data_IF_032756951733
#
_entry.id   IF_032756951733
#
_cell.length_a   1.000
_cell.length_b   1.000
_cell.length_c   1.000
_cell.angle_alpha   90.00
_cell.angle_beta   90.00
_cell.angle_gamma   90.00
#
_symmetry.space_group_name_H-M   'P 1'
#
loop_
_entity.id
_entity.type
_entity.pdbx_description
1 polymer ?
#
# COMPACT_ATOMS: atom_id res chain seq x y z
N UNK A 1 -6.68 -0.50 8.47
CA UNK A 1 -5.56 -1.90 8.49
C UNK A 1 -4.40 -0.47 9.16
N UNK A 2 -4.18 0.48 9.10
CA UNK A 2 -3.39 1.11 10.33
C UNK A 2 -3.75 1.05 11.45
N UNK A 3 -4.72 1.71 11.79
CA UNK A 3 -5.51 1.74 13.44
C UNK A 3 -5.13 0.42 13.65
N UNK A 4 -5.15 -0.76 13.46
CA UNK A 4 -5.05 -2.22 13.83
C UNK A 4 -3.91 -2.30 14.32
N UNK A 5 -2.54 -1.92 13.22
CA UNK A 5 -2.03 -1.99 13.56
C UNK A 5 -1.00 -1.29 14.43
N UNK A 6 -1.72 0.35 14.81
CA UNK A 6 -1.12 0.75 15.87
C UNK A 6 -1.79 0.51 17.15
N UNK A 7 -3.07 -0.62 17.21
CA UNK A 7 -3.48 -1.04 18.21
C UNK A 7 -2.88 -2.15 18.66
N UNK A 8 -1.69 -2.87 17.55
CA UNK A 8 -0.70 -4.00 18.11
C UNK A 8 0.30 -3.55 18.40
N UNK A 9 0.96 -2.28 18.85
CA UNK A 9 2.11 -1.87 19.34
C UNK A 9 3.10 -1.25 18.49
N UNK A 10 2.51 -1.74 16.91
CA UNK A 10 3.22 -0.71 15.58
C UNK A 10 3.39 0.08 15.48
N UNK A 11 4.98 0.82 15.12
CA UNK A 11 4.72 2.34 15.41
C UNK A 11 4.47 2.96 13.56
N UNK A 12 3.27 3.12 13.84
CA UNK A 12 2.72 3.71 12.03
C UNK A 12 3.91 5.39 11.85
N UNK A 13 4.91 4.86 10.63
CA UNK A 13 5.84 6.07 10.20
C UNK A 13 4.29 6.72 9.67
N UNK A 14 3.79 6.35 8.64
CA UNK A 14 3.28 7.11 7.67
C UNK A 14 2.62 6.35 6.74
N UNK A 15 1.13 6.82 6.11
CA UNK A 15 0.46 6.30 5.20
C UNK A 15 0.75 6.81 3.93
N UNK A 16 0.73 6.71 2.82
CA UNK A 16 0.52 7.21 1.26
C UNK A 16 -1.14 7.22 0.66
N UNK A 17 -1.40 8.37 0.63
CA UNK A 17 -2.58 7.94 -0.03
C UNK A 17 -2.97 9.64 -1.49
N UNK A 18 -3.33 9.33 -1.91
CA UNK A 18 -3.71 9.99 -3.23
C UNK A 18 -5.19 11.68 -3.00
N UNK A 19 -5.90 10.89 -1.88
CA UNK A 19 -7.13 11.23 -1.43
C UNK A 19 -7.23 11.94 -0.03
N UNK A 20 -6.65 13.73 -0.32
CA UNK A 20 -6.55 14.55 0.60
C UNK A 20 -7.87 14.35 2.31
N UNK A 21 -8.93 14.07 1.53
CA UNK A 21 -9.84 14.13 2.89
C UNK A 21 -9.48 12.87 3.91
N UNK A 22 -8.91 11.84 3.53
CA UNK A 22 -8.68 10.89 4.26
C UNK A 22 -7.67 11.19 4.90
N UNK A 23 -6.75 12.74 5.12
CA UNK A 23 -5.61 13.38 5.76
C UNK A 23 -6.19 13.34 7.48
N UNK A 24 -7.51 13.85 7.68
CA UNK A 24 -7.53 14.22 9.13
C UNK A 24 -8.03 13.15 9.78
N UNK A 25 -8.37 12.06 9.28
CA UNK A 25 -9.08 10.98 9.92
C UNK A 25 -8.24 9.80 10.11
N UNK A 26 -6.70 10.18 9.47
CA UNK A 26 -5.67 9.28 9.21
C UNK A 26 -4.76 9.77 10.54
N UNK A 27 -4.59 10.92 10.35
CA UNK A 27 -3.58 11.81 11.14
C UNK A 27 -4.08 11.79 13.00
N UNK A 28 -5.68 11.89 12.97
CA UNK A 28 -6.17 12.09 13.99
C UNK A 28 -6.57 10.47 14.98
N UNK A 29 -6.62 9.89 14.20
CA UNK A 29 -6.46 8.31 14.69
C UNK A 29 -5.21 7.40 15.02
N UNK A 30 -4.18 7.96 14.34
CA UNK A 30 -3.21 7.02 14.61
C UNK A 30 -1.90 8.30 14.87
N UNK A 31 -2.32 9.07 16.38
CA UNK A 31 -0.92 9.91 16.86
C UNK A 31 0.75 9.64 16.29
N UNK A 32 1.22 10.39 15.77
CA UNK A 32 2.58 10.03 15.27
C UNK A 32 2.98 9.69 14.01
N UNK A 33 1.77 9.07 13.18
CA UNK A 33 1.69 9.12 12.05
C UNK A 33 1.87 10.28 11.18
N UNK A 34 2.57 10.43 9.93
CA UNK A 34 2.29 11.47 8.94
C UNK A 34 1.32 10.90 7.70
N UNK A 35 0.09 11.36 7.35
CA UNK A 35 -0.20 11.60 6.09
C UNK A 35 0.75 11.95 5.14
N UNK A 36 1.05 11.29 4.03
CA UNK A 36 1.81 11.90 2.74
C UNK A 36 0.96 11.98 1.71
N UNK A 37 0.42 13.35 1.29
CA UNK A 37 -0.65 13.25 0.01
C UNK A 37 0.11 12.99 -1.29
N UNK A 38 0.32 11.77 -1.98
CA UNK A 38 1.08 11.39 -2.66
C UNK A 38 0.06 10.15 -3.97
N UNK A 39 0.40 10.62 -4.96
CA UNK A 39 0.17 9.45 -5.99
C UNK A 39 1.01 8.10 -6.16
N UNK A 40 1.15 6.78 -5.50
CA UNK A 40 1.73 6.35 -5.39
C UNK A 40 2.58 5.50 -6.75
N UNK A 41 2.02 6.08 -7.87
CA UNK A 41 2.53 5.64 -9.30
C UNK A 41 3.39 6.70 -9.65
N UNK A 42 3.94 7.54 -9.17
CA UNK A 42 4.57 9.03 -9.39
C UNK A 42 5.71 9.05 -7.83
N UNK A 43 5.53 8.28 -6.67
CA UNK A 43 6.04 8.24 -5.87
C UNK A 43 7.29 7.21 -6.10
N UNK A 44 8.93 7.68 -5.98
CA UNK A 44 9.87 7.19 -6.09
C UNK A 44 10.20 6.35 -4.65
N UNK A 45 10.77 5.28 -4.82
CA UNK A 45 10.82 4.83 -3.32
C UNK A 45 13.00 5.37 -2.73
N UNK A 46 13.58 5.28 -3.51
CA UNK A 46 14.88 6.80 -2.73
C UNK A 46 13.67 8.19 -2.27
N UNK A 47 12.57 8.64 -3.07
CA UNK A 47 12.24 9.92 -1.81
C UNK A 47 11.84 9.23 -0.88
N UNK A 48 10.40 8.48 -0.70
CA UNK A 48 10.15 7.97 0.26
C UNK A 48 11.40 7.74 1.25
N UNK A 49 12.29 6.48 0.54
CA UNK A 49 13.89 6.78 1.63
C UNK A 49 13.85 8.05 2.83
N UNK A 50 14.25 9.06 2.05
CA UNK A 50 14.20 10.62 2.21
C UNK A 50 13.54 11.19 2.94
N UNK A 51 12.11 10.87 2.58
CA UNK A 51 11.05 11.58 3.70
C UNK A 51 10.92 11.02 4.95
N UNK A 52 11.13 9.63 5.27
CA UNK A 52 10.38 8.90 6.24
C UNK A 52 12.52 8.59 7.15
N UNK A 53 13.27 8.63 6.76
CA UNK A 53 14.52 7.88 6.71
C UNK A 53 14.34 6.63 7.18
N UNK A 54 14.05 5.86 6.07
CA UNK A 54 14.08 4.48 5.98
C UNK A 54 15.64 3.87 5.63
N UNK A 55 15.13 2.76 6.21
CA UNK A 55 16.66 2.34 5.85
C UNK A 55 15.96 0.73 5.01
N UNK A 56 17.26 0.58 3.99
CA UNK A 56 16.91 -0.39 2.71
C UNK A 56 17.11 -2.10 4.06
N UNK A 57 16.90 -3.32 3.97
CA UNK A 57 17.26 -4.57 4.54
C UNK A 57 16.96 -3.90 5.79
N UNK A 58 15.58 -3.47 6.08
CA UNK A 58 15.68 -3.62 7.95
C UNK A 58 15.16 -4.35 8.30
N UNK A 59 14.44 -4.99 8.49
CA UNK A 59 13.51 -6.51 8.92
C UNK A 59 12.77 -6.01 10.53
N UNK A 60 12.92 -5.01 10.91
CA UNK A 60 11.91 -4.11 11.53
C UNK A 60 10.66 -3.28 10.92
N UNK A 61 11.16 -3.43 9.07
CA UNK A 61 10.48 -2.47 8.38
C UNK A 61 8.90 -3.70 8.05
N UNK A 62 7.64 -2.51 8.40
CA UNK A 62 6.46 -3.34 7.42
C UNK A 62 6.24 -2.23 6.77
N UNK A 63 5.73 -2.89 5.42
CA UNK A 63 5.20 -2.42 4.22
C UNK A 63 3.67 -3.10 4.58
N UNK A 64 2.54 -2.58 4.53
CA UNK A 64 0.91 -2.56 4.49
C UNK A 64 0.63 -2.03 3.27
N UNK A 65 -0.07 -2.66 2.57
CA UNK A 65 -0.78 -2.12 1.30
C UNK A 65 -2.15 -2.77 0.54
N UNK A 66 -2.97 -1.64 0.80
CA UNK A 66 -4.15 -2.55 -0.03
C UNK A 66 -4.42 -1.75 -1.71
N UNK A 67 -4.66 -2.09 -2.39
CA UNK A 67 -5.05 -1.27 -3.99
C UNK A 67 -6.46 -1.62 -3.84
N UNK A 68 -7.00 -0.73 -4.95
CA UNK A 68 -7.98 -0.62 -5.16
C UNK A 68 -8.71 -1.82 -5.57
N UNK A 69 -9.61 -2.46 -4.92
CA UNK A 69 -10.31 -4.14 -5.50
C UNK A 69 -10.86 -3.76 -6.51
N UNK A 70 -11.19 -2.56 -7.34
CA UNK A 70 -12.40 -2.33 -8.39
C UNK A 70 -12.37 -3.14 -9.19
N UNK A 71 -11.17 -3.42 -9.75
CA UNK A 71 -11.18 -4.23 -10.73
C UNK A 71 -11.16 -5.53 -10.46
N UNK A 72 -10.77 -6.08 -9.46
CA UNK A 72 -11.17 -8.01 -9.11
C UNK A 72 -12.66 -7.65 -8.35
N UNK A 73 -13.13 -6.79 -7.74
CA UNK A 73 -14.69 -7.38 -7.32
C UNK A 73 -15.22 -7.76 -8.39
N UNK A 74 -16.58 -8.31 -7.24
CA UNK A 74 -17.54 -9.53 -8.54
C UNK A 74 -19.03 -7.99 -8.22
N UNK A 75 -18.27 -6.74 -7.51
CA UNK A 75 -19.58 -5.55 -7.73
C UNK A 75 -19.75 -5.00 -9.60
N UNK A 76 -20.56 -4.95 -9.83
CA UNK A 76 -20.45 -4.19 -11.24
C UNK A 76 -19.56 -2.89 -11.17
N UNK A 77 -19.01 -2.40 -11.63
CA UNK A 77 -18.14 -1.71 -11.69
C UNK A 77 -17.70 -1.64 -12.85
N UNK A 78 -17.41 -0.43 -13.88
CA UNK A 78 -16.87 0.13 -15.08
C UNK A 78 -15.66 -0.39 -15.24
N UNK A 79 -14.88 -1.56 -15.56
CA UNK A 79 -13.72 -2.26 -15.85
C UNK A 79 -12.88 -2.01 -16.63
N UNK A 80 -13.02 -0.47 -17.43
CA UNK A 80 -12.20 0.24 -18.67
C UNK A 80 -11.52 1.62 -17.51
N UNK A 81 -12.19 2.09 -16.62
CA UNK A 81 -11.43 3.00 -15.37
C UNK A 81 -10.59 2.31 -14.44
N UNK A 82 -11.21 1.32 -14.29
CA UNK A 82 -10.58 0.16 -12.98
C UNK A 82 -8.89 -0.35 -13.71
N UNK A 83 -8.79 -0.57 -14.78
CA UNK A 83 -7.80 -0.79 -15.50
C UNK A 83 -6.41 -0.16 -15.03
N UNK A 84 -6.72 1.07 -15.02
CA UNK A 84 -5.31 2.05 -14.63
C UNK A 84 -5.14 2.04 -13.10
N UNK A 85 -6.16 1.36 -12.28
CA UNK A 85 -5.98 0.93 -10.52
C UNK A 85 -5.13 -0.41 -10.54
N UNK A 86 -6.00 -1.18 -11.43
CA UNK A 86 -5.44 -2.98 -10.84
C UNK A 86 -3.73 -2.96 -10.96
N UNK A 87 -3.21 -2.31 -11.76
CA UNK A 87 -1.42 -2.25 -11.86
C UNK A 87 -0.97 -1.37 -10.65
N UNK A 88 -1.79 -1.10 -9.60
CA UNK A 88 -1.28 -0.41 -8.32
C UNK A 88 -0.26 -1.43 -7.44
N UNK A 89 -0.86 -2.41 -7.50
CA UNK A 89 0.23 -3.22 -6.87
C UNK A 89 1.44 -3.44 -7.10
N UNK A 90 1.71 -3.50 -8.73
CA UNK A 90 2.92 -3.00 -8.71
C UNK A 90 4.05 -2.24 -8.61
N UNK A 91 3.13 -0.93 -8.27
CA UNK A 91 3.98 0.32 -7.90
C UNK A 91 4.65 -0.28 -6.69
N UNK A 92 3.51 -0.71 -5.51
CA UNK A 92 3.75 -1.08 -4.14
C UNK A 92 4.88 -2.33 -3.93
N UNK A 93 5.03 -3.37 -4.86
CA UNK A 93 5.83 -4.42 -5.18
C UNK A 93 7.44 -3.85 -5.46
N UNK A 94 7.19 -2.67 -6.50
CA UNK A 94 8.81 -1.80 -6.54
C UNK A 94 9.15 -1.18 -4.71
N UNK A 95 8.34 -0.85 -4.26
CA UNK A 95 8.71 -0.28 -2.73
C UNK A 95 9.33 -1.45 -2.15
N UNK A 96 8.61 -2.20 -1.82
CA UNK A 96 9.35 -3.65 -1.54
C UNK A 96 10.72 -4.24 -2.00
N UNK A 97 10.85 -4.31 -3.44
CA UNK A 97 11.69 -4.73 -4.05
C UNK A 97 12.94 -3.85 -3.62
N UNK A 98 12.59 -2.35 -3.60
CA UNK A 98 13.90 -1.04 -2.81
C UNK A 98 14.19 -1.62 -2.02
N UNK A 99 13.03 -1.72 -0.59
CA UNK A 99 13.42 -1.55 0.06
C UNK A 99 13.74 -2.81 1.57
N UNK A 100 12.92 -3.75 0.26
CA UNK A 100 13.53 -5.33 1.58
C UNK A 100 13.15 -5.46 2.84
N UNK A 101 11.74 -5.08 3.30
CA UNK A 101 11.36 -5.00 4.34
C UNK A 101 11.00 -6.47 5.09
N UNK A 102 11.01 -6.60 6.32
CA UNK A 102 11.09 -7.80 7.18
C UNK A 102 9.97 -8.35 7.05
N UNK A 103 8.82 -7.20 6.74
CA UNK A 103 7.21 -7.95 6.58
C UNK A 103 6.56 -7.50 5.35
N UNK A 104 5.54 -7.57 4.76
CA UNK A 104 4.61 -7.26 3.81
C UNK A 104 3.69 -7.85 4.20
N UNK A 105 2.24 -6.83 4.27
CA UNK A 105 1.03 -7.31 4.60
C UNK A 105 0.19 -7.03 3.32
N UNK A 106 -0.16 -7.48 2.71
CA UNK A 106 -1.55 -7.28 1.60
C UNK A 106 -2.22 -7.26 1.81
N UNK A 107 -3.61 -6.25 1.84
CA UNK A 107 -5.39 -6.94 1.83
C UNK A 107 -5.72 -6.78 0.61
N UNK A 108 -6.69 -7.56 0.22
CA UNK A 108 -7.12 -7.56 -1.41
C UNK A 108 -8.64 -8.45 -1.29
N UNK A 109 -9.50 -8.30 -2.00
CA UNK A 109 -10.60 -8.90 -2.26
C UNK A 109 -10.24 -10.82 -2.96
N UNK A 110 -11.02 -11.68 -2.37
CA UNK A 110 -10.97 -12.85 -2.88
C UNK A 110 -10.53 -13.39 -4.72
N UNK A 111 -11.47 -12.31 -5.31
CA UNK A 111 -11.58 -12.07 -6.90
C UNK A 111 -9.82 -12.32 -7.22
N UNK A 112 -8.97 -11.89 -6.42
CA UNK A 112 -7.49 -11.70 -6.85
C UNK A 112 -7.11 -13.22 -7.18
N UNK A 113 -6.84 -13.59 -6.07
CA UNK A 113 -6.34 -15.16 -6.40
C UNK A 113 -7.47 -16.31 -7.63
N UNK A 114 -8.15 -15.78 -7.66
CA UNK A 114 -9.19 -16.82 -8.70
C UNK A 114 -9.01 -16.13 -9.85
N UNK A 115 -8.43 -15.10 -10.30
CA UNK A 115 -8.30 -14.50 -11.59
C UNK A 115 -6.71 -14.64 -12.22
N UNK A 116 -6.22 -16.08 -12.00
CA UNK A 116 -4.97 -16.40 -11.84
C UNK A 116 -4.12 -16.31 -13.29
N UNK A 117 -4.58 -16.04 -14.69
CA UNK A 117 -3.69 -15.19 -15.63
C UNK A 117 -3.70 -13.78 -15.11
N UNK A 118 -3.85 -12.98 -14.33
CA UNK A 118 -3.22 -11.46 -13.95
C UNK A 118 -3.39 -11.52 -12.82
N UNK A 119 -2.96 -11.93 -11.97
CA UNK A 119 -2.60 -11.73 -10.63
C UNK A 119 -1.28 -11.39 -10.36
N UNK A 120 -0.80 -10.67 -9.53
CA UNK A 120 0.56 -10.20 -9.25
C UNK A 120 0.92 -11.12 -7.80
N UNK A 121 0.18 -11.47 -7.41
CA UNK A 121 0.42 -12.30 -5.93
C UNK A 121 1.49 -13.04 -6.24
N UNK A 122 1.78 -13.78 -7.22
CA UNK A 122 3.05 -15.02 -7.39
C UNK A 122 4.46 -14.14 -7.19
N UNK A 123 4.62 -13.00 -7.68
CA UNK A 123 5.78 -11.80 -8.03
C UNK A 123 6.08 -11.53 -6.83
N UNK A 124 5.30 -11.38 -5.85
CA UNK A 124 5.29 -11.09 -4.47
C UNK A 124 6.59 -12.32 -3.39
N UNK A 125 6.42 -13.09 -3.70
CA UNK A 125 7.09 -14.49 -3.06
C UNK A 125 8.01 -14.56 -3.92
#
# INVERSE_FOLDING_TARGET
MSLGLHNAGINVLAGVDNAADCRKTYETNIPGAKFIKHDISRLSAPELERRLNLKRNDNSLIFAGCSPCQFWSKIRTDKTKARRTAFLLHQFQKFISYFLPGFVVVENVPGLKKQKKHTILPDFI
#
